data_IF_453866063832
#
_entry.id   IF_453866063832
#
_cell.length_a   1.000
_cell.length_b   1.000
_cell.length_c   1.000
_cell.angle_alpha   90.00
_cell.angle_beta   90.00
_cell.angle_gamma   90.00
#
_symmetry.space_group_name_H-M   'P 1'
#
loop_
_entity.id
_entity.type
_entity.pdbx_description
1 polymer ?
#
# COMPACT_ATOMS: atom_id res chain seq x y z
N UNK A 1 -15.34 8.62 -28.07
CA UNK A 1 -14.58 8.43 -26.86
C UNK A 1 -13.26 8.50 -26.84
N UNK A 2 -12.66 9.29 -25.92
CA UNK A 2 -11.15 9.33 -26.21
C UNK A 2 -10.20 8.01 -25.67
N UNK A 3 -8.52 8.12 -26.12
CA UNK A 3 -7.63 7.39 -26.26
C UNK A 3 -7.03 7.51 -25.38
N UNK A 4 -6.63 6.63 -24.32
CA UNK A 4 -5.43 6.71 -23.22
C UNK A 4 -4.78 5.97 -23.48
N UNK A 5 -3.37 5.96 -23.64
CA UNK A 5 -2.46 5.09 -23.32
C UNK A 5 -2.10 4.48 -21.89
N UNK A 6 -1.99 3.39 -21.42
CA UNK A 6 -1.59 2.60 -20.23
C UNK A 6 -1.19 1.24 -20.09
N UNK A 7 -0.47 0.99 -19.31
CA UNK A 7 0.49 -0.58 -19.05
C UNK A 7 -0.25 -0.58 -17.44
N UNK A 8 -0.80 -2.00 -17.80
CA UNK A 8 -1.22 -2.67 -16.56
C UNK A 8 0.08 -3.59 -15.84
N UNK A 9 0.36 -2.97 -14.57
CA UNK A 9 1.52 -4.30 -13.98
C UNK A 9 0.89 -4.52 -12.62
N UNK A 10 1.50 -5.82 -12.43
CA UNK A 10 1.18 -6.49 -11.01
C UNK A 10 2.35 -5.90 -10.41
N UNK A 11 2.10 -4.93 -9.45
CA UNK A 11 3.19 -4.78 -8.40
C UNK A 11 2.67 -5.25 -7.37
N UNK A 12 3.75 -6.35 -6.88
CA UNK A 12 3.24 -7.27 -5.89
C UNK A 12 2.30 -8.11 -5.72
N UNK A 13 0.92 -7.77 -4.90
CA UNK A 13 -0.39 -8.66 -4.67
C UNK A 13 -1.40 -7.59 -5.21
N UNK A 14 -0.80 -6.65 -5.61
CA UNK A 14 -2.00 -5.27 -6.16
C UNK A 14 -1.97 -5.72 -8.06
N UNK A 15 -2.98 -5.19 -8.91
CA UNK A 15 -2.86 -4.32 -10.43
C UNK A 15 -2.93 -3.10 -10.19
N UNK A 16 -1.86 -2.33 -11.15
CA UNK A 16 -2.06 -1.46 -10.89
C UNK A 16 -2.07 -0.48 -12.36
N UNK A 17 -2.94 0.56 -12.85
CA UNK A 17 -3.05 0.82 -14.17
C UNK A 17 -1.81 2.14 -14.28
N UNK A 18 -0.84 1.91 -15.11
CA UNK A 18 0.47 2.90 -14.81
C UNK A 18 0.24 3.77 -15.92
N UNK A 19 -0.29 5.35 -16.11
CA UNK A 19 -0.29 6.42 -16.92
C UNK A 19 1.10 7.34 -17.08
N UNK A 20 1.55 7.41 -18.24
CA UNK A 20 2.35 9.08 -18.72
C UNK A 20 1.50 9.87 -18.17
N UNK A 21 2.04 10.72 -17.72
CA UNK A 21 1.38 12.04 -17.31
C UNK A 21 0.98 12.91 -18.67
N UNK A 22 2.35 12.69 -19.29
CA UNK A 22 1.66 13.66 -20.90
C UNK A 22 0.66 12.85 -21.61
N UNK A 23 0.76 11.67 -21.67
CA UNK A 23 -0.75 11.33 -21.93
C UNK A 23 -2.38 11.43 -21.38
N UNK A 24 -1.83 11.58 -20.40
CA UNK A 24 -2.81 11.92 -19.35
C UNK A 24 -3.43 13.38 -19.70
N UNK A 25 -2.62 14.51 -19.66
CA UNK A 25 -2.76 15.78 -20.17
C UNK A 25 -3.08 15.97 -21.99
N UNK A 26 -2.55 14.77 -22.49
CA UNK A 26 -3.20 15.34 -23.87
C UNK A 26 -4.66 14.78 -24.32
N UNK A 27 -5.04 14.21 -22.78
CA UNK A 27 -6.90 14.10 -23.55
C UNK A 27 -7.83 15.17 -22.99
N UNK A 28 -6.65 16.74 -22.37
CA UNK A 28 -7.61 17.52 -21.92
C UNK A 28 -8.69 17.06 -20.87
N UNK A 29 -8.73 16.21 -20.47
CA UNK A 29 -10.06 16.12 -19.96
C UNK A 29 -9.18 15.96 -17.95
N UNK A 30 -9.93 16.39 -17.34
CA UNK A 30 -10.11 16.17 -15.53
C UNK A 30 -9.63 14.77 -15.50
N UNK A 31 -7.83 14.80 -14.36
CA UNK A 31 -7.49 13.18 -14.15
C UNK A 31 -8.55 12.74 -13.43
N UNK A 32 -9.22 12.89 -12.43
CA UNK A 32 -10.24 12.14 -11.85
C UNK A 32 -11.27 12.00 -12.72
N UNK A 33 -12.12 12.51 -13.31
CA UNK A 33 -12.87 12.74 -14.07
C UNK A 33 -12.93 11.33 -15.72
N UNK A 34 -11.27 11.33 -15.77
CA UNK A 34 -10.90 10.22 -16.54
C UNK A 34 -10.78 8.86 -15.85
N UNK A 35 -10.19 9.35 -14.75
CA UNK A 35 -9.70 7.73 -14.16
C UNK A 35 -11.28 7.34 -13.71
N UNK A 36 -12.45 7.74 -13.13
CA UNK A 36 -13.48 7.48 -13.07
C UNK A 36 -14.01 6.97 -14.47
N UNK A 37 -14.51 7.57 -15.65
CA UNK A 37 -14.56 6.52 -16.67
C UNK A 37 -13.90 5.69 -16.88
N UNK A 38 -12.40 5.58 -17.13
CA UNK A 38 -11.54 4.58 -17.29
C UNK A 38 -11.50 3.11 -16.75
N UNK A 39 -12.06 3.27 -15.42
CA UNK A 39 -12.08 2.38 -14.78
C UNK A 39 -13.55 1.83 -14.04
N UNK A 40 -14.80 2.51 -14.58
CA UNK A 40 -16.07 2.75 -14.66
C UNK A 40 -16.33 2.29 -12.94
N UNK A 41 -16.21 3.54 -12.72
CA UNK A 41 -16.17 3.45 -11.16
C UNK A 41 -17.64 3.59 -10.41
N UNK A 42 -18.75 3.88 -11.02
CA UNK A 42 -20.13 3.82 -10.82
C UNK A 42 -20.93 2.73 -10.68
N UNK A 43 -19.86 1.68 -11.46
CA UNK A 43 -20.42 0.32 -11.71
C UNK A 43 -20.01 -0.56 -10.52
N UNK A 44 -20.29 -1.36 -9.02
CA UNK A 44 -19.76 -2.20 -8.11
C UNK A 44 -18.61 -3.22 -9.29
N UNK A 45 -19.30 -4.04 -10.25
CA UNK A 45 -18.50 -4.93 -10.66
C UNK A 45 -17.30 -4.41 -11.97
N UNK A 46 -17.51 -2.63 -12.35
CA UNK A 46 -16.45 -2.24 -13.08
C UNK A 46 -16.44 -2.69 -14.64
N UNK A 47 -17.75 -3.31 -14.99
CA UNK A 47 -17.65 -4.05 -16.43
C UNK A 47 -17.20 -3.60 -17.37
N UNK A 48 -17.48 -2.00 -17.88
CA UNK A 48 -17.67 -1.53 -18.90
C UNK A 48 -16.07 -0.17 -19.03
N UNK A 49 -15.03 -1.02 -17.84
CA UNK A 49 -14.08 -0.44 -17.45
C UNK A 49 -12.93 -1.06 -16.98
N UNK A 50 -11.57 -0.59 -16.93
CA UNK A 50 -10.45 -1.93 -16.61
C UNK A 50 -10.28 -1.74 -15.17
N UNK A 51 -11.20 -1.52 -13.96
CA UNK A 51 -11.49 -1.65 -13.02
C UNK A 51 -11.55 -3.38 -13.33
N UNK A 52 -11.25 -3.53 -11.89
CA UNK A 52 -11.20 -5.95 -11.32
C UNK A 52 -12.07 -5.80 -10.42
N UNK A 53 -12.88 -4.68 -10.03
CA UNK A 53 -13.79 -4.89 -8.89
C UNK A 53 -13.37 -5.27 -7.36
N UNK A 54 -12.39 -5.18 -7.20
CA UNK A 54 -11.64 -5.15 -5.78
C UNK A 54 -10.67 -4.04 -5.87
N UNK A 55 -10.22 -3.81 -4.38
CA UNK A 55 -9.55 -2.62 -3.85
C UNK A 55 -7.80 -2.86 -4.28
N UNK A 56 -7.58 -4.15 -4.67
CA UNK A 56 -6.10 -4.84 -5.30
C UNK A 56 -6.28 -4.36 -6.50
N UNK A 57 -7.35 -4.12 -7.47
CA UNK A 57 -7.45 -4.24 -8.91
C UNK A 57 -7.98 -3.01 -9.29
N UNK A 58 -8.46 -1.90 -8.66
CA UNK A 58 -9.08 -0.53 -9.04
C UNK A 58 -7.87 0.48 -8.26
N UNK A 59 -6.89 0.35 -9.08
CA UNK A 59 -5.81 1.40 -8.53
C UNK A 59 -4.92 1.98 -10.27
N UNK A 60 -4.33 3.33 -9.84
CA UNK A 60 -3.97 4.00 -11.36
C UNK A 60 -2.39 4.73 -10.37
N UNK A 61 -1.46 4.61 -11.40
CA UNK A 61 -0.48 5.85 -10.99
C UNK A 61 -0.57 6.64 -12.29
N UNK A 62 -0.15 7.94 -11.92
CA UNK A 62 0.12 8.61 -13.04
C UNK A 62 1.65 9.25 -12.86
N UNK A 63 2.71 9.14 -13.70
CA UNK A 63 4.11 8.87 -13.62
C UNK A 63 4.82 9.46 -14.76
N UNK A 64 5.73 10.22 -14.36
CA UNK A 64 6.42 11.44 -14.85
C UNK A 64 7.99 11.50 -14.20
N UNK A 65 9.10 11.73 -15.56
CA UNK A 65 10.48 12.05 -15.01
C UNK A 65 10.22 13.35 -14.16
N UNK A 66 11.35 13.33 -13.30
CA UNK A 66 11.29 14.62 -12.08
C UNK A 66 12.01 15.47 -12.49
N UNK A 67 11.94 17.15 -11.98
CA UNK A 67 12.96 17.56 -12.24
C UNK A 67 13.60 18.11 -10.89
N UNK A 68 13.59 17.65 -9.96
CA UNK A 68 13.82 17.77 -8.83
C UNK A 68 15.10 16.94 -8.47
N UNK A 69 16.05 17.97 -8.33
CA UNK A 69 17.36 17.06 -7.68
C UNK A 69 17.22 15.41 -6.80
N UNK A 70 17.95 14.33 -7.27
CA UNK A 70 17.91 13.58 -6.31
C UNK A 70 16.19 12.70 -6.17
N UNK A 71 15.74 12.92 -7.05
CA UNK A 71 14.33 12.45 -7.57
C UNK A 71 14.82 11.93 -8.90
N UNK A 72 14.06 10.63 -9.44
CA UNK A 72 14.51 10.27 -10.78
C UNK A 72 12.83 10.50 -11.46
N UNK A 73 11.93 10.35 -10.34
CA UNK A 73 10.15 9.70 -11.35
C UNK A 73 9.51 10.49 -10.38
N UNK A 74 8.22 11.03 -10.42
CA UNK A 74 7.44 11.50 -9.40
C UNK A 74 5.92 11.10 -10.14
N UNK A 75 5.76 10.62 -9.22
CA UNK A 75 4.24 9.85 -9.48
C UNK A 75 3.03 10.12 -8.29
N UNK A 76 1.72 10.29 -9.05
CA UNK A 76 0.66 10.40 -8.22
C UNK A 76 -0.28 8.99 -8.19
N UNK A 77 -0.82 8.60 -6.99
CA UNK A 77 -1.62 7.14 -6.79
C UNK A 77 -2.70 7.67 -6.52
N UNK A 78 -3.67 6.93 -7.22
CA UNK A 78 -5.14 7.16 -7.03
C UNK A 78 -6.08 5.68 -7.10
N UNK A 79 -6.41 5.37 -5.74
CA UNK A 79 -7.19 4.43 -5.48
C UNK A 79 -8.76 5.06 -5.75
N UNK A 80 -9.25 4.28 -6.88
CA UNK A 80 -10.34 4.54 -7.38
C UNK A 80 -11.17 3.80 -7.35
N UNK A 81 -12.64 4.81 -6.47
CA UNK A 81 -14.04 4.10 -5.98
C UNK A 81 -14.45 2.69 -6.88
N UNK A 82 -15.08 1.45 -6.25
CA UNK A 82 -16.12 0.66 -6.39
C UNK A 82 -16.93 0.89 -6.63
N UNK A 83 -18.25 0.98 -7.16
CA UNK A 83 -19.59 1.59 -7.18
C UNK A 83 -19.70 3.09 -6.10
N UNK A 84 -18.49 3.30 -6.62
CA UNK A 84 -18.59 5.11 -5.78
C UNK A 84 -17.43 5.66 -6.78
N UNK A 85 -18.07 6.85 -7.28
CA UNK A 85 -18.04 8.07 -8.31
C UNK A 85 -16.61 9.09 -7.12
N UNK A 86 -15.72 8.35 -6.96
CA UNK A 86 -14.64 8.93 -6.02
C UNK A 86 -13.17 8.52 -6.33
N UNK A 87 -12.41 9.35 -6.65
CA UNK A 87 -10.57 8.76 -6.65
C UNK A 87 -10.27 9.46 -5.13
N UNK A 88 -9.23 8.79 -4.87
CA UNK A 88 -9.29 8.97 -3.56
C UNK A 88 -7.24 8.91 -3.65
N UNK A 89 -6.31 10.42 -3.48
CA UNK A 89 -5.80 10.72 -3.58
C UNK A 89 -4.86 11.01 -1.90
N UNK A 90 -5.56 10.70 -0.88
CA UNK A 90 -4.55 10.91 0.09
C UNK A 90 -3.79 10.21 0.52
N UNK A 91 -3.05 8.77 0.32
CA UNK A 91 -2.22 7.86 0.53
C UNK A 91 -1.58 7.71 -0.54
N UNK A 92 -0.23 6.92 -0.09
CA UNK A 92 0.81 6.10 -0.92
C UNK A 92 -0.16 4.84 -1.37
N UNK A 93 0.53 3.47 -2.46
CA UNK A 93 0.56 2.32 -2.33
C UNK A 93 1.85 2.22 -2.70
N UNK A 94 2.63 0.95 -1.89
CA UNK A 94 4.01 0.68 -1.74
C UNK A 94 3.88 -0.33 -3.40
N UNK A 95 2.68 -1.30 -3.07
CA UNK A 95 2.18 -2.38 -4.39
C UNK A 95 2.17 -1.40 -6.00
N UNK A 96 2.02 -0.36 -5.60
CA UNK A 96 1.66 -0.04 -7.39
C UNK A 96 3.17 0.73 -7.44
N UNK A 97 3.96 1.26 -6.23
CA UNK A 97 5.15 1.53 -6.03
C UNK A 97 6.15 0.84 -6.99
N UNK A 98 6.26 -0.57 -6.53
CA UNK A 98 6.74 -1.87 -7.33
C UNK A 98 6.68 -1.34 -8.85
N UNK A 99 5.36 -1.44 -8.85
CA UNK A 99 5.21 -1.24 -10.79
C UNK A 99 5.68 -0.23 -11.36
N UNK A 100 5.46 1.14 -10.59
CA UNK A 100 6.27 1.99 -10.95
C UNK A 100 7.84 2.38 -11.30
N UNK A 101 8.41 1.68 -10.36
CA UNK A 101 9.71 0.91 -10.49
C UNK A 101 10.22 0.32 -11.48
N UNK A 102 9.56 -0.41 -12.32
CA UNK A 102 9.82 -1.24 -13.14
C UNK A 102 9.09 -0.38 -14.81
N UNK A 103 8.16 0.00 -14.47
CA UNK A 103 7.45 1.31 -15.58
C UNK A 103 8.67 2.32 -16.07
N UNK A 104 9.50 2.70 -14.94
CA UNK A 104 10.15 3.59 -15.06
C UNK A 104 11.92 3.50 -16.08
N UNK A 105 12.26 1.76 -15.58
CA UNK A 105 13.41 1.15 -16.07
C UNK A 105 12.56 0.86 -17.37
N UNK A 106 11.44 0.56 -17.53
CA UNK A 106 11.24 -0.04 -19.25
C UNK A 106 10.81 1.34 -20.24
N UNK A 107 10.60 2.53 -19.19
CA UNK A 107 10.40 3.68 -19.99
C UNK A 107 11.91 4.62 -20.53
N UNK A 108 12.74 3.95 -20.06
CA UNK A 108 14.17 5.07 -19.48
C UNK A 108 14.15 5.92 -18.92
N UNK A 109 12.83 6.24 -17.96
CA UNK A 109 12.85 7.24 -17.31
C UNK A 109 14.05 7.76 -16.16
N UNK A 110 15.01 6.85 -16.02
CA UNK A 110 16.06 6.78 -15.46
C UNK A 110 17.38 6.34 -16.07
N UNK A 111 18.71 6.41 -16.46
CA UNK A 111 19.50 5.87 -16.84
C UNK A 111 20.10 4.05 -16.21
N UNK A 112 19.67 3.70 -17.26
CA UNK A 112 20.18 2.25 -16.71
C UNK A 112 21.35 1.84 -16.46
N UNK A 113 21.88 1.02 -15.31
CA UNK A 113 23.17 0.65 -14.57
C UNK A 113 23.54 -0.59 -14.92
N UNK A 114 25.14 -1.42 -14.81
CA UNK A 114 25.52 -2.61 -15.44
C UNK A 114 24.89 -3.55 -14.78
N UNK A 115 24.76 -3.57 -13.51
CA UNK A 115 24.21 -4.57 -12.67
C UNK A 115 22.50 -4.27 -11.67
N UNK A 116 22.43 -3.51 -11.56
CA UNK A 116 21.25 -3.36 -10.83
C UNK A 116 20.98 -1.66 -11.03
N UNK A 117 19.91 -0.72 -11.38
CA UNK A 117 19.09 0.21 -11.56
C UNK A 117 18.38 0.58 -10.38
N UNK A 118 18.72 1.52 -9.69
CA UNK A 118 17.84 1.93 -8.28
C UNK A 118 16.97 2.92 -9.22
N UNK A 119 16.04 3.27 -9.05
CA UNK A 119 15.22 4.56 -9.52
C UNK A 119 14.41 4.80 -7.94
N UNK A 120 15.11 6.43 -7.83
CA UNK A 120 14.61 7.07 -6.93
C UNK A 120 13.33 7.71 -7.44
N UNK A 121 12.44 7.42 -6.22
CA UNK A 121 10.57 7.60 -6.71
C UNK A 121 9.70 9.11 -5.31
N UNK A 122 9.22 10.04 -5.85
CA UNK A 122 8.78 10.70 -5.30
C UNK A 122 7.28 10.60 -5.71
N UNK A 123 6.47 9.97 -4.81
CA UNK A 123 5.11 9.80 -4.28
C UNK A 123 4.34 11.82 -3.65
N UNK A 124 3.75 11.70 -5.06
CA UNK A 124 3.40 13.54 -5.17
C UNK A 124 2.33 13.59 -3.96
N UNK A 125 1.52 12.65 -3.87
CA UNK A 125 0.70 12.51 -3.19
C UNK A 125 0.96 12.68 -1.28
N UNK A 126 2.18 12.13 -1.06
CA UNK A 126 2.36 12.27 0.48
C UNK A 126 3.61 12.75 0.65
N UNK A 127 4.53 12.83 0.20
CA UNK A 127 5.66 13.75 -0.15
C UNK A 127 6.68 12.02 0.15
N UNK A 128 6.14 10.84 0.29
CA UNK A 128 7.14 9.90 0.85
C UNK A 128 7.99 9.85 -0.53
N UNK A 129 9.22 9.80 -0.27
CA UNK A 129 10.66 8.87 -0.90
C UNK A 129 10.54 7.42 -0.67
N UNK A 130 10.70 7.05 -1.96
CA UNK A 130 10.92 5.33 -2.17
C UNK A 130 12.40 5.37 -3.09
N UNK A 131 13.12 4.23 -2.59
CA UNK A 131 13.78 3.39 -4.06
C UNK A 131 12.87 2.36 -4.20
N UNK A 132 13.12 1.87 -5.52
CA UNK A 132 12.88 0.77 -6.29
C UNK A 132 14.04 0.14 -7.02
N UNK A 133 14.76 -0.81 -6.77
CA UNK A 133 16.01 -1.51 -7.30
C UNK A 133 16.08 -2.83 -7.84
N UNK A 134 16.26 -2.91 -9.37
CA UNK A 134 15.87 -3.41 -9.79
C UNK A 134 17.45 -4.59 -10.77
N UNK A 135 17.11 -5.61 -10.66
CA UNK A 135 18.59 -6.45 -11.52
C UNK A 135 18.19 -5.74 -12.94
N UNK A 136 19.75 -4.78 -13.72
CA UNK A 136 19.55 -5.21 -14.65
C UNK A 136 21.07 -5.48 -15.52
N UNK A 137 21.32 -6.22 -15.21
CA UNK A 137 22.57 -7.20 -15.71
C UNK A 137 23.05 -7.04 -17.52
N UNK A 138 24.23 -6.62 -17.47
CA UNK A 138 24.37 -5.84 -19.03
C UNK A 138 23.61 -4.39 -19.58
N UNK A 139 23.28 -4.02 -18.09
CA UNK A 139 22.16 -2.38 -18.27
C UNK A 139 20.87 -2.53 -19.32
N UNK A 140 20.69 -4.03 -18.92
CA UNK A 140 19.94 -4.32 -20.07
C UNK A 140 18.05 -4.50 -19.33
N UNK A 141 17.15 -3.89 -19.09
CA UNK A 141 15.67 -4.11 -18.76
C UNK A 141 14.82 -4.98 -19.14
N UNK A 142 14.75 -5.81 -17.97
CA UNK A 142 14.24 -7.21 -17.16
C UNK A 142 12.75 -7.46 -17.76
N UNK A 143 12.25 -7.46 -19.10
CA UNK A 143 10.81 -8.02 -19.42
C UNK A 143 10.04 -9.10 -18.33
N UNK A 144 10.72 -9.92 -17.93
CA UNK A 144 10.50 -11.23 -17.46
C UNK A 144 11.27 -11.45 -16.06
N UNK A 145 11.28 -12.33 -14.96
CA UNK A 145 11.67 -12.17 -13.56
C UNK A 145 11.63 -13.86 -12.84
N UNK A 146 12.00 -14.15 -12.16
CA UNK A 146 11.83 -15.49 -11.37
C UNK A 146 11.40 -15.07 -9.64
N UNK A 147 11.40 -14.38 -9.38
CA UNK A 147 11.07 -13.87 -7.94
C UNK A 147 9.08 -14.06 -7.86
N UNK A 148 9.11 -15.32 -6.75
CA UNK A 148 7.47 -15.29 -5.96
C UNK A 148 7.69 -14.06 -5.20
N UNK A 149 6.42 -13.91 -5.22
CA UNK A 149 5.63 -13.02 -3.93
C UNK A 149 4.52 -13.68 -3.39
N UNK A 150 4.28 -13.94 -1.63
CA UNK A 150 2.77 -14.73 -1.23
C UNK A 150 1.77 -14.39 -2.03
N UNK A 151 0.67 -14.82 -2.28
CA UNK A 151 -0.78 -14.07 -3.19
C UNK A 151 -0.06 -14.47 -4.65
N UNK A 152 0.83 -14.92 -5.05
CA UNK A 152 0.16 -14.10 -6.90
C UNK A 152 0.93 -15.71 -7.15
N UNK A 153 0.23 -15.85 -8.34
CA UNK A 153 1.03 -17.69 -8.95
C UNK A 153 2.30 -17.28 -10.17
N UNK A 154 2.10 -16.14 -11.11
CA UNK A 154 3.24 -16.33 -11.80
C UNK A 154 4.31 -14.82 -11.15
N UNK A 155 5.44 -15.88 -11.30
CA UNK A 155 6.53 -14.85 -10.73
C UNK A 155 6.87 -13.56 -11.13
N UNK A 156 7.61 -12.55 -11.13
CA UNK A 156 8.30 -11.54 -11.61
C UNK A 156 9.23 -11.16 -11.76
N UNK A 157 9.81 -9.63 -11.92
CA UNK A 157 10.83 -8.95 -11.78
C UNK A 157 11.14 -8.68 -10.44
N UNK A 158 12.60 -9.43 -9.62
CA UNK A 158 12.57 -8.50 -8.53
C UNK A 158 12.71 -7.47 -8.33
N UNK A 159 12.21 -6.69 -7.39
CA UNK A 159 12.14 -5.18 -7.07
C UNK A 159 12.55 -5.12 -5.49
N UNK A 160 14.04 -4.84 -4.82
CA UNK A 160 13.65 -4.22 -3.66
C UNK A 160 13.37 -2.78 -3.64
N UNK A 161 11.63 -2.74 -3.05
CA UNK A 161 11.27 -1.55 -2.47
C UNK A 161 11.70 -1.04 -1.31
N UNK A 162 12.51 0.37 -1.06
CA UNK A 162 13.14 0.94 -0.20
C UNK A 162 11.88 2.42 0.35
N UNK A 163 11.53 2.45 1.54
CA UNK A 163 11.00 3.47 1.87
C UNK A 163 11.82 3.97 2.61
N UNK A 164 12.27 5.77 2.50
CA UNK A 164 13.05 6.21 2.59
C UNK A 164 12.70 7.55 3.99
N UNK A 165 12.94 7.27 5.42
CA UNK A 165 12.79 8.19 6.56
C UNK A 165 11.47 8.11 6.55
N UNK A 166 10.50 7.19 6.37
CA UNK A 166 9.65 6.91 6.71
C UNK A 166 8.29 7.30 7.66
N UNK A 167 8.94 7.85 8.83
CA UNK A 167 7.86 8.16 10.07
C UNK A 167 8.05 9.40 9.70
N UNK A 168 6.75 9.45 10.34
CA UNK A 168 5.73 11.23 10.35
C UNK A 168 5.73 11.88 9.32
N UNK A 169 5.65 11.01 8.07
CA UNK A 169 5.28 11.41 7.16
C UNK A 169 4.12 12.51 6.34
N UNK A 170 2.86 11.94 7.49
CA UNK A 170 1.83 12.44 7.13
C UNK A 170 1.51 13.43 8.19
N UNK A 171 1.82 12.99 9.47
CA UNK A 171 1.17 13.61 10.78
C UNK A 171 2.47 14.89 11.57
N UNK A 172 3.49 14.69 10.84
CA UNK A 172 4.48 15.07 11.34
C UNK A 172 5.24 14.37 12.56
N UNK A 173 5.26 13.38 13.05
CA UNK A 173 5.61 12.54 13.80
C UNK A 173 5.34 11.09 13.99
N UNK A 174 6.13 10.29 14.57
CA UNK A 174 5.75 8.64 14.21
C UNK A 174 4.74 7.76 15.20
N UNK A 175 4.28 8.97 16.20
CA UNK A 175 3.57 8.81 17.43
C UNK A 175 2.76 10.35 17.01
N UNK A 176 2.02 10.14 16.57
CA UNK A 176 0.99 11.25 16.31
C UNK A 176 0.84 11.98 17.41
N UNK A 177 -0.12 11.15 18.63
CA UNK A 177 -0.74 11.37 19.88
C UNK A 177 0.78 11.65 21.01
N UNK A 178 2.19 11.06 20.49
CA UNK A 178 3.25 11.29 21.55
C UNK A 178 2.60 10.13 21.95
N UNK A 179 2.40 9.32 22.02
CA UNK A 179 2.17 7.74 22.92
C UNK A 179 2.34 6.83 21.96
N UNK A 180 2.58 6.01 22.87
CA UNK A 180 2.44 4.57 22.50
C UNK A 180 1.84 3.69 22.41
N UNK A 181 0.30 4.21 23.44
CA UNK A 181 -0.73 3.55 23.32
C UNK A 181 -2.03 4.46 23.61
N UNK A 182 -2.92 5.18 22.90
CA UNK A 182 -4.28 5.31 23.34
C UNK A 182 -5.11 4.76 23.53
N UNK A 183 -6.66 5.04 24.30
CA UNK A 183 -7.25 4.58 24.41
C UNK A 183 -8.67 4.97 23.72
N UNK A 184 -9.30 4.29 22.44
CA UNK A 184 -10.58 4.39 22.01
C UNK A 184 -11.71 4.32 21.89
N UNK A 185 -12.75 5.05 22.14
CA UNK A 185 -13.96 4.42 22.31
C UNK A 185 -14.49 3.71 21.44
N UNK A 186 -14.50 2.04 21.44
CA UNK A 186 -15.20 1.44 20.30
C UNK A 186 -16.63 1.02 20.74
N UNK A 187 -17.29 0.07 20.15
CA UNK A 187 -18.41 -0.17 20.48
C UNK A 187 -19.11 -1.04 21.70
N UNK A 188 -18.33 -1.93 22.11
CA UNK A 188 -18.44 -2.39 23.08
C UNK A 188 -17.56 -1.47 24.27
N UNK A 189 -17.08 -0.27 24.17
CA UNK A 189 -16.49 -0.02 25.11
C UNK A 189 -14.83 0.75 24.76
N UNK A 190 -14.15 1.16 25.57
CA UNK A 190 -12.70 1.22 25.39
C UNK A 190 -11.85 0.59 24.88
N UNK A 191 -10.90 1.05 23.47
CA UNK A 191 -10.15 -0.38 23.12
C UNK A 191 -8.83 0.55 23.04
N UNK A 192 -7.96 -0.45 23.32
CA UNK A 192 -6.53 0.23 23.65
C UNK A 192 -6.08 0.38 22.11
N UNK A 193 -5.49 1.35 21.51
CA UNK A 193 -4.84 0.99 20.29
C UNK A 193 -3.29 1.95 20.13
N UNK A 194 -2.30 1.35 18.99
CA UNK A 194 -1.16 2.07 18.72
C UNK A 194 -1.51 2.80 17.70
N UNK A 195 -1.60 4.19 17.34
CA UNK A 195 -1.89 5.36 16.39
C UNK A 195 -0.23 5.67 15.80
N UNK A 196 -0.03 5.22 14.83
CA UNK A 196 1.41 5.26 14.52
C UNK A 196 1.40 5.83 12.76
N UNK A 197 2.09 6.75 12.36
CA UNK A 197 2.69 7.33 10.95
C UNK A 197 4.04 6.72 10.83
N UNK A 198 3.79 5.56 10.07
CA UNK A 198 5.16 5.34 9.04
C UNK A 198 4.63 5.13 7.88
N UNK A 199 5.31 5.73 6.82
CA UNK A 199 4.85 5.40 4.85
C UNK A 199 3.34 5.38 5.03
N UNK A 200 2.21 5.31 5.70
CA UNK A 200 1.07 5.94 5.86
C UNK A 200 0.66 5.52 7.49
N UNK A 201 -0.03 7.01 8.20
CA UNK A 201 -0.89 6.69 9.70
C UNK A 201 -1.75 5.29 9.60
N UNK A 202 -1.90 4.23 10.83
CA UNK A 202 -1.98 3.38 10.38
C UNK A 202 -2.60 3.45 12.11
N UNK A 203 -3.83 2.93 12.53
CA UNK A 203 -4.19 2.46 13.83
C UNK A 203 -4.63 0.90 13.82
N UNK A 204 -3.51 0.45 14.69
CA UNK A 204 -3.46 -0.74 15.28
C UNK A 204 -4.11 -1.15 16.81
N UNK A 205 -4.59 -2.72 16.36
CA UNK A 205 -5.38 -3.13 17.49
C UNK A 205 -4.90 -4.61 17.70
N UNK A 206 -5.14 -5.13 19.20
CA UNK A 206 -5.07 -6.32 19.63
C UNK A 206 -6.12 -7.04 19.21
N UNK A 207 -5.78 -8.22 18.48
CA UNK A 207 -6.80 -9.45 17.79
C UNK A 207 -7.66 -9.54 19.34
N UNK A 208 -7.11 -9.78 20.44
CA UNK A 208 -8.20 -10.69 21.37
C UNK A 208 -8.81 -9.65 22.25
N UNK A 209 -8.88 -8.36 21.38
CA UNK A 209 -9.89 -7.01 21.96
C UNK A 209 -11.13 -7.13 20.84
N UNK A 210 -11.55 -8.13 19.92
CA UNK A 210 -12.33 -8.26 18.96
C UNK A 210 -12.35 -9.85 19.12
N UNK A 211 -12.25 -10.55 20.06
CA UNK A 211 -12.47 -12.06 20.38
C UNK A 211 -11.66 -12.85 19.28
N UNK A 212 -10.85 -11.98 18.53
CA UNK A 212 -9.83 -12.71 17.51
C UNK A 212 -8.28 -13.60 17.77
N UNK A 213 -7.99 -13.90 17.32
CA UNK A 213 -6.52 -14.50 17.41
C UNK A 213 -5.10 -14.37 16.80
N UNK A 214 -5.48 -13.15 15.55
CA UNK A 214 -4.95 -12.62 13.94
C UNK A 214 -4.78 -13.81 13.03
N UNK A 215 -5.36 -15.11 13.24
CA UNK A 215 -5.20 -16.32 12.12
C UNK A 215 -6.44 -16.31 11.70
N UNK A 216 -7.29 -15.57 11.42
CA UNK A 216 -8.96 -15.54 10.58
C UNK A 216 -8.45 -15.69 9.14
N UNK A 217 -9.70 -16.54 8.87
CA UNK A 217 -9.76 -16.41 7.11
C UNK A 217 -10.39 -15.04 6.82
N UNK A 218 -10.04 -14.76 5.33
CA UNK A 218 -11.05 -13.56 5.47
C UNK A 218 -12.66 -13.29 6.05
N UNK A 219 -13.30 -14.36 5.70
CA UNK A 219 -14.16 -14.42 5.77
C UNK A 219 -14.81 -14.42 7.47
N UNK A 220 -13.91 -14.86 8.27
CA UNK A 220 -13.88 -14.63 9.93
C UNK A 220 -13.61 -12.78 10.65
N UNK A 221 -12.78 -12.79 9.49
CA UNK A 221 -12.02 -11.18 9.77
C UNK A 221 -13.20 -10.13 9.41
N UNK A 222 -13.93 -10.60 8.71
CA UNK A 222 -14.80 -9.64 7.95
C UNK A 222 -15.94 -8.96 8.74
N UNK A 223 -16.19 -10.27 10.40
CA UNK A 223 -17.41 -9.62 11.46
C UNK A 223 -16.64 -8.57 12.42
N UNK A 224 -15.38 -8.26 12.43
CA UNK A 224 -14.39 -7.00 12.68
C UNK A 224 -14.27 -5.96 12.54
N UNK A 225 -15.02 -5.93 10.51
CA UNK A 225 -14.51 -4.67 10.01
C UNK A 225 -15.39 -3.26 10.27
N UNK A 226 -16.57 -3.60 10.99
CA UNK A 226 -17.66 -2.81 11.50
C UNK A 226 -17.36 -2.01 12.27
N UNK A 227 -16.52 -2.41 13.75
CA UNK A 227 -16.40 -2.52 14.84
C UNK A 227 -14.76 -1.41 14.59
N UNK A 228 -14.51 -1.88 13.44
CA UNK A 228 -12.49 -1.49 13.20
C UNK A 228 -12.90 0.10 12.04
N UNK A 229 -14.49 -0.09 11.40
CA UNK A 229 -14.62 1.59 10.95
C UNK A 229 -15.14 2.08 11.94
N UNK A 230 -15.56 2.22 12.69
CA UNK A 230 -16.07 3.39 13.88
C UNK A 230 -14.63 3.85 14.33
N UNK A 231 -13.81 2.50 14.87
CA UNK A 231 -12.58 3.16 15.68
C UNK A 231 -11.69 3.65 14.38
N UNK A 232 -11.40 3.58 13.20
CA UNK A 232 -10.80 4.49 12.38
C UNK A 232 -11.29 5.54 12.43
N UNK A 233 -12.55 5.99 12.22
CA UNK A 233 -12.88 7.34 12.83
C UNK A 233 -12.21 8.23 13.65
N UNK A 234 -12.04 6.94 15.10
CA UNK A 234 -11.88 7.58 16.26
C UNK A 234 -10.02 8.35 16.00
N UNK A 235 -9.23 6.99 15.70
CA UNK A 235 -8.27 7.13 14.91
C UNK A 235 -7.60 8.60 14.38
N UNK A 236 -8.43 9.05 13.39
CA UNK A 236 -8.48 9.67 12.32
C UNK A 236 -8.68 11.17 13.27
N UNK A 237 -9.48 11.41 13.88
CA UNK A 237 -9.56 12.51 14.88
C UNK A 237 -8.62 12.74 15.68
N UNK A 238 -8.19 11.75 16.34
CA UNK A 238 -7.19 11.51 17.66
C UNK A 238 -5.62 11.97 16.92
N UNK A 239 -5.37 11.57 15.49
CA UNK A 239 -3.89 11.54 14.92
C UNK A 239 -4.45 13.10 13.63
N UNK A 240 -5.09 13.82 14.13
CA UNK A 240 -5.71 15.48 13.15
C UNK A 240 -5.68 15.22 11.88
N UNK A 241 -6.03 14.18 11.75
CA UNK A 241 -6.15 13.27 10.01
C UNK A 241 -7.24 13.44 9.42
N UNK A 242 -8.24 13.97 10.25
CA UNK A 242 -9.84 14.39 10.08
C UNK A 242 -10.16 15.65 11.08
N UNK A 243 -11.26 16.48 11.07
CA UNK A 243 -12.14 17.25 11.37
C UNK A 243 -13.87 16.91 12.20
N UNK A 244 -13.65 17.07 13.19
CA UNK A 244 -15.32 15.97 14.12
C UNK A 244 -16.18 16.13 12.88
N UNK A 245 -16.62 17.16 12.29
CA UNK A 245 -17.51 17.39 11.44
C UNK A 245 -17.25 17.02 9.86
N UNK A 246 -16.29 16.59 9.50
CA UNK A 246 -15.74 16.28 8.28
C UNK A 246 -15.96 14.65 8.09
N UNK A 247 -16.10 14.49 6.45
CA UNK A 247 -15.47 13.04 6.09
C UNK A 247 -14.59 12.36 6.77
N UNK A 248 -14.26 11.23 6.61
CA UNK A 248 -13.12 10.56 7.51
C UNK A 248 -12.39 9.40 5.84
N UNK A 249 -11.48 10.25 5.89
CA UNK A 249 -10.90 8.81 4.22
C UNK A 249 -11.54 7.39 4.85
N UNK A 250 -11.51 6.60 3.80
CA UNK A 250 -11.61 5.66 3.85
C UNK A 250 -10.19 4.73 3.53
N UNK A 251 -8.99 5.44 3.15
CA UNK A 251 -7.72 5.15 2.86
C UNK A 251 -6.80 5.10 3.90
N UNK A 252 -7.43 6.74 5.01
CA UNK A 252 -6.10 6.46 6.25
C UNK A 252 -6.67 6.84 7.11
N UNK A 253 -6.84 6.60 8.53
CA UNK A 253 -5.85 6.26 8.73
C UNK A 253 -5.81 4.61 8.37
N UNK A 254 -5.11 3.72 8.11
CA UNK A 254 -4.87 2.29 7.87
C UNK A 254 -5.01 1.69 9.06
N UNK A 255 -6.24 0.01 9.33
CA UNK A 255 -6.84 -0.21 10.55
C UNK A 255 -6.53 -1.77 10.33
N UNK A 256 -6.02 -2.45 11.56
CA UNK A 256 -6.32 -3.45 11.52
C UNK A 256 -5.84 -4.27 12.72
N UNK A 257 -5.93 -5.37 13.28
CA UNK A 257 -5.63 -6.49 14.13
C UNK A 257 -4.13 -6.80 13.83
N UNK A 258 -3.24 -6.85 15.26
CA UNK A 258 -2.09 -7.36 15.20
C UNK A 258 -2.10 -8.98 16.49
N UNK A 259 -1.89 -9.97 16.48
CA UNK A 259 -1.38 -10.46 17.33
C UNK A 259 0.24 -11.54 17.59
N UNK A 260 0.39 -12.32 18.67
CA UNK A 260 1.32 -12.89 18.95
C UNK A 260 1.42 -14.09 17.31
N UNK A 261 2.35 -14.83 16.81
CA UNK A 261 2.48 -16.06 15.61
C UNK A 261 1.21 -17.06 16.76
N UNK A 262 0.80 -17.60 15.57
CA UNK A 262 0.51 -19.02 15.80
C UNK A 262 -0.04 -19.58 14.67
N UNK A 263 0.34 -21.11 14.42
CA UNK A 263 0.07 -21.76 12.82
C UNK A 263 -1.40 -21.51 12.29
N UNK A 264 -1.70 -21.26 10.98
CA UNK A 264 -2.63 -21.07 10.28
C UNK A 264 -2.87 -21.33 8.80
N UNK A 265 -3.75 -21.74 7.92
CA UNK A 265 -3.84 -21.98 6.22
C UNK A 265 -4.03 -20.65 6.15
N UNK A 266 -2.84 -19.95 5.01
CA UNK A 266 -3.03 -18.97 3.97
C UNK A 266 -4.62 -19.28 3.27
N UNK A 267 -4.99 -18.23 2.23
CA UNK A 267 -6.23 -18.28 1.34
C UNK A 267 -6.06 -19.12 0.62
N UNK A 268 -5.10 -20.01 0.09
CA UNK A 268 -4.10 -21.21 -0.94
C UNK A 268 -4.32 -22.25 -0.05
N UNK A 269 -4.59 -22.36 0.79
CA UNK A 269 -4.42 -23.56 1.95
C UNK A 269 -3.41 -24.50 2.35
N UNK A 270 -2.33 -22.88 1.82
CA UNK A 270 -1.00 -23.66 2.45
C UNK A 270 -0.79 -23.25 3.77
N UNK A 271 -0.24 -24.47 4.62
CA UNK A 271 -0.26 -24.16 6.04
C UNK A 271 1.07 -22.89 6.29
N UNK A 272 1.08 -22.37 7.63
CA UNK A 272 2.15 -21.23 8.05
C UNK A 272 2.40 -21.81 9.46
N UNK A 273 3.31 -21.84 9.54
CA UNK A 273 3.38 -21.77 11.23
C UNK A 273 4.08 -20.97 12.13
N UNK A 274 3.62 -21.33 12.89
CA UNK A 274 3.87 -19.69 14.27
C UNK A 274 5.60 -19.68 13.85
N UNK A 275 6.53 -20.05 13.78
CA UNK A 275 7.79 -19.79 13.72
C UNK A 275 8.34 -19.67 12.27
N UNK A 276 7.40 -19.58 11.47
CA UNK A 276 8.09 -18.64 10.34
C UNK A 276 7.45 -17.17 9.79
N UNK A 277 7.33 -16.98 11.06
CA UNK A 277 6.86 -15.21 11.31
C UNK A 277 6.99 -14.79 12.66
N UNK A 278 7.00 -13.25 12.85
CA UNK A 278 7.29 -12.95 14.36
C UNK A 278 6.36 -12.13 14.42
N UNK A 279 4.85 -11.30 13.30
CA UNK A 279 3.62 -10.66 13.80
C UNK A 279 2.65 -11.33 12.87
N UNK A 280 1.65 -12.22 13.71
CA UNK A 280 0.39 -12.26 13.14
C UNK A 280 -0.82 -10.61 12.93
N UNK A 281 -1.08 -10.44 11.43
CA UNK A 281 -1.26 -9.01 10.88
C UNK A 281 -2.89 -9.19 10.05
N UNK A 282 -3.83 -9.04 10.77
CA UNK A 282 -4.89 -8.57 9.47
C UNK A 282 -5.38 -7.11 9.57
N UNK A 283 -5.41 -6.76 8.03
CA UNK A 283 -5.45 -5.53 7.58
C UNK A 283 -7.03 -5.17 6.90
N UNK A 284 -7.63 -4.05 6.78
CA UNK A 284 -8.77 -3.42 6.34
C UNK A 284 -8.23 -2.84 5.23
N UNK A 285 -9.16 -2.86 4.04
CA UNK A 285 -8.66 -1.64 2.81
C UNK A 285 -10.06 -1.83 2.52
N UNK A 286 -10.08 -0.36 2.14
CA UNK A 286 -11.83 -0.07 1.66
C UNK A 286 -12.93 -1.20 2.04
N UNK A 287 -13.23 -1.08 3.70
CA UNK A 287 -13.90 -1.81 4.09
C UNK A 287 -14.16 -3.02 4.15
N UNK A 288 -13.42 -3.97 3.09
CA UNK A 288 -13.28 -4.94 3.09
C UNK A 288 -11.65 -5.59 4.03
N UNK A 289 -11.54 -6.93 4.51
CA UNK A 289 -10.35 -7.74 4.78
C UNK A 289 -9.02 -7.46 3.25
N UNK A 290 -8.42 -6.82 3.90
CA UNK A 290 -7.41 -6.54 2.47
C UNK A 290 -6.53 -8.52 2.52
N UNK A 291 -6.52 -8.90 1.42
CA UNK A 291 -6.16 -10.45 1.14
C UNK A 291 -4.47 -10.40 1.40
N UNK A 292 -3.89 -10.06 1.63
CA UNK A 292 -2.42 -9.64 1.90
C UNK A 292 -2.36 -9.49 2.98
N UNK A 293 -1.35 -7.47 3.02
CA UNK A 293 -1.09 -6.82 3.45
C UNK A 293 -0.47 -5.69 2.38
N UNK A 294 -1.36 -3.90 2.67
CA UNK A 294 -0.96 -2.69 1.94
C UNK A 294 1.08 -2.70 2.60
N UNK A 295 1.42 -2.40 1.35
CA UNK A 295 3.13 -2.25 1.88
C UNK A 295 3.05 -0.85 3.17
N UNK A 296 2.39 0.15 3.16
CA UNK A 296 2.67 1.19 3.67
C UNK A 296 1.96 0.60 5.07
N UNK A 297 1.12 -0.40 5.45
CA UNK A 297 0.76 -0.94 6.41
C UNK A 297 1.69 -1.64 7.14
N UNK A 298 3.04 -2.32 6.06
CA UNK A 298 3.81 -2.98 6.14
C UNK A 298 5.15 -2.36 7.05
N UNK A 299 5.14 -1.06 6.25
CA UNK A 299 5.92 -0.28 7.19
C UNK A 299 5.78 0.59 8.49
N UNK A 300 4.36 0.42 8.16
CA UNK A 300 3.51 1.20 9.72
C UNK A 300 3.87 0.16 10.85
N UNK A 301 3.71 -1.13 10.51
CA UNK A 301 4.11 -2.52 11.76
C UNK A 301 5.53 -2.58 11.92
N UNK A 302 6.37 -2.03 10.98
CA UNK A 302 7.88 -2.32 11.30
C UNK A 302 7.94 -1.62 11.96
N UNK A 303 7.67 -0.23 11.87
CA UNK A 303 8.15 1.13 12.96
C UNK A 303 7.33 1.24 14.20
N UNK A 304 6.47 0.24 14.41
CA UNK A 304 5.27 0.09 15.33
C UNK A 304 6.25 -1.24 16.29
N UNK A 305 6.82 -2.25 15.50
CA UNK A 305 6.89 -3.32 16.25
C UNK A 305 8.85 -3.20 17.07
N UNK A 306 9.20 -1.64 16.21
CA UNK A 306 10.55 -1.59 17.29
C UNK A 306 10.46 -0.55 17.74
N UNK A 307 8.88 0.09 17.96
CA UNK A 307 8.81 1.29 18.97
C UNK A 307 8.49 0.74 20.17
N UNK A 308 9.08 0.89 22.04
CA UNK A 308 8.58 0.18 22.63
C UNK A 308 7.39 0.51 23.20
N UNK A 309 6.33 -0.37 23.34
CA UNK A 309 5.29 -0.08 24.38
C UNK A 309 3.96 -0.34 23.28
N UNK A 310 4.49 0.18 21.89
CA UNK A 310 3.19 -0.22 20.96
C UNK A 310 2.67 -1.42 21.33
N UNK A 311 1.29 -1.75 20.48
CA UNK A 311 0.65 -3.14 20.36
C UNK A 311 1.51 -4.23 19.58
N UNK A 312 2.25 -3.63 18.23
CA UNK A 312 2.92 -4.60 17.52
C UNK A 312 4.41 -4.92 18.30
N UNK A 313 4.74 -4.03 19.07
CA UNK A 313 6.20 -4.26 19.61
C UNK A 313 5.94 -5.57 20.83
N UNK A 314 4.58 -5.09 21.75
CA UNK A 314 4.19 -6.31 22.78
C UNK A 314 4.27 -7.82 22.31
N UNK A 315 3.44 -7.89 21.05
CA UNK A 315 3.28 -9.54 20.61
C UNK A 315 4.09 -9.86 19.85
N UNK A 316 4.88 -8.75 19.12
CA UNK A 316 5.66 -9.80 17.93
C UNK A 316 7.19 -10.26 18.55
N UNK A 317 7.30 -10.92 17.93
CA UNK A 317 8.58 -11.45 18.37
C UNK A 317 9.99 -10.93 17.47
N UNK A 318 10.70 -10.60 18.63
CA UNK A 318 11.56 -9.30 18.64
C UNK A 318 12.93 -10.22 17.91
N UNK A 319 13.50 -9.59 16.62
CA UNK A 319 14.76 -9.90 16.12
C UNK A 319 15.84 -9.23 16.08
N UNK A 320 17.34 -9.97 16.01
CA UNK A 320 18.46 -8.63 16.02
C UNK A 320 18.53 -8.21 14.61
N UNK A 321 18.28 -8.65 13.42
CA UNK A 321 18.70 -8.23 12.54
C UNK A 321 18.22 -7.11 11.58
N UNK A 322 16.91 -6.39 12.70
CA UNK A 322 15.82 -5.48 11.99
C UNK A 322 14.90 -5.95 11.21
N UNK A 323 15.14 -7.58 10.72
CA UNK A 323 13.60 -8.29 9.89
C UNK A 323 12.71 -8.42 10.96
N UNK A 324 11.12 -8.09 10.38
CA UNK A 324 10.48 -8.79 10.92
C UNK A 324 9.43 -9.10 10.00
N UNK A 325 9.45 -10.40 9.99
CA UNK A 325 7.96 -11.22 9.42
C UNK A 325 6.91 -11.28 9.65
N UNK A 326 6.15 -10.56 9.04
CA UNK A 326 4.28 -10.53 8.90
C UNK A 326 3.62 -11.46 8.67
N UNK A 327 2.73 -12.19 9.44
CA UNK A 327 2.15 -13.18 8.86
C UNK A 327 0.81 -12.64 8.19
N UNK A 328 0.49 -12.54 6.80
CA UNK A 328 -0.98 -12.60 6.46
C UNK A 328 -1.66 -13.54 5.63
N UNK A 329 -2.86 -13.25 5.64
CA UNK A 329 -3.50 -13.77 4.88
C UNK A 329 -3.25 -15.04 3.48
N UNK A 330 -2.68 -13.77 2.73
CA UNK A 330 -1.61 -14.93 1.91
C UNK A 330 -0.56 -15.36 1.91
N UNK A 331 -0.04 -15.20 3.37
CA UNK A 331 1.40 -15.80 3.34
C UNK A 331 2.20 -14.92 3.95
N UNK A 332 3.60 -14.95 4.33
CA UNK A 332 4.43 -14.43 5.17
C UNK A 332 5.16 -12.83 4.21
N UNK A 333 5.43 -12.18 4.92
CA UNK A 333 6.26 -11.05 4.08
C UNK A 333 7.06 -10.33 5.29
N UNK A 334 8.72 -10.52 4.73
CA UNK A 334 9.29 -9.60 5.28
C UNK A 334 9.59 -7.98 5.23
N UNK A 335 9.73 -7.54 6.60
CA UNK A 335 10.33 -5.82 5.96
C UNK A 335 11.91 -6.09 6.73
N UNK A 336 12.31 -4.96 6.52
CA UNK A 336 13.80 -5.05 6.97
C UNK A 336 14.17 -3.73 7.56
N UNK A 337 14.44 -2.94 8.24
CA UNK A 337 14.82 -1.80 8.83
C UNK A 337 16.29 -1.51 8.78
N UNK A 338 17.01 -0.67 7.49
CA UNK A 338 18.31 -0.73 7.89
C UNK A 338 18.36 0.69 8.38
N UNK A 339 19.12 0.92 9.53
CA UNK A 339 19.63 1.98 10.18
C UNK A 339 20.13 3.31 9.09
N UNK A 340 19.65 4.59 9.39
CA UNK A 340 19.86 5.50 8.20
C UNK A 340 21.41 6.17 8.85
N UNK A 341 21.51 6.98 8.41
CA UNK A 341 22.97 8.28 9.02
C UNK A 341 22.30 9.08 9.42
N UNK A 342 22.90 9.69 10.32
CA UNK A 342 22.75 10.74 10.43
C UNK A 342 21.06 11.39 11.94
N UNK A 343 20.84 10.34 12.38
CA UNK A 343 19.40 10.44 13.05
C UNK A 343 18.26 10.38 12.83
N UNK A 344 18.14 10.10 11.08
CA UNK A 344 17.30 10.45 10.46
C UNK A 344 16.10 8.18 10.73
N UNK A 345 15.08 8.56 10.12
CA UNK A 345 13.99 7.29 10.55
C UNK A 345 14.65 6.31 9.35
N UNK A 346 15.13 4.66 10.21
CA UNK A 346 15.29 3.86 9.16
C UNK A 346 14.42 3.39 7.83
N UNK A 347 15.52 3.60 6.59
CA UNK A 347 14.88 3.02 6.03
C UNK A 347 14.49 2.06 5.82
N UNK A 348 13.11 1.35 5.26
CA UNK A 348 12.29 0.24 5.37
C UNK A 348 12.54 -0.58 4.08
N UNK A 349 13.17 -1.94 4.13
CA UNK A 349 13.40 -2.39 2.86
C UNK A 349 12.44 -3.56 2.73
N UNK A 350 11.65 -3.54 1.25
CA UNK A 350 10.71 -4.47 1.36
C UNK A 350 11.16 -5.23 -0.34
N UNK A 351 11.12 -6.94 -0.02
CA UNK A 351 11.57 -7.78 -1.34
C UNK A 351 10.02 -7.94 -2.24
N UNK A 352 10.09 -7.58 -3.01
CA UNK A 352 8.60 -7.36 -4.08
C UNK A 352 8.97 -8.36 -5.24
N UNK A 353 7.65 -8.19 -6.30
CA UNK A 353 8.05 -8.54 -7.43
C UNK A 353 7.21 -8.15 -8.51
N UNK A 354 7.41 -7.45 -9.45
CA UNK A 354 6.46 -6.19 -10.30
C UNK A 354 6.28 -7.74 -12.08
N UNK A 355 5.90 -7.80 -12.22
CA UNK A 355 5.38 -8.33 -13.72
C UNK A 355 4.45 -7.29 -14.59
N UNK A 356 4.85 -7.04 -16.03
CA UNK A 356 3.75 -6.52 -16.83
C UNK A 356 2.70 -6.91 -17.71
N UNK A 357 1.85 -6.67 -17.57
CA UNK A 357 0.34 -8.06 -17.78
C UNK A 357 0.13 -7.15 -18.96
N UNK A 358 0.08 -5.98 -19.27
CA UNK A 358 -0.43 -5.58 -20.74
C UNK A 358 -0.21 -3.87 -21.00
N UNK A 359 -0.02 -3.81 -22.05
CA UNK A 359 0.36 -2.72 -22.65
C UNK A 359 -1.10 -2.29 -23.39
N UNK A 360 -1.76 -1.16 -23.33
CA UNK A 360 -2.75 -1.24 -23.91
C UNK A 360 -3.20 -0.14 -24.24
N UNK A 361 -4.12 0.39 -25.28
CA UNK A 361 -5.03 2.34 -25.70
C UNK A 361 -6.30 1.57 -25.00
N UNK A 362 -6.67 2.59 -23.76
CA UNK A 362 -8.19 2.26 -23.49
C UNK A 362 -8.82 3.62 -24.15
N UNK A 363 -9.67 3.44 -24.70
CA UNK A 363 -10.85 3.61 -25.30
C UNK A 363 -11.99 3.82 -24.27
N UNK A 364 -11.82 5.25 -24.02
CA UNK A 364 -13.04 5.99 -22.69
C UNK A 364 -13.65 6.55 -22.97
N UNK A 365 -15.13 6.05 -22.29
CA UNK A 365 -16.07 7.24 -22.87
C UNK A 365 -16.45 8.26 -22.12
N UNK A 366 -15.89 9.80 -22.37
CA UNK A 366 -15.68 10.24 -21.45
C UNK A 366 -16.48 10.91 -21.83
N UNK A 367 -18.15 11.48 -21.06
CA UNK A 367 -19.45 11.36 -21.77
C UNK A 367 -19.27 13.18 -21.15
N UNK A 368 -19.77 13.85 -22.52
CA UNK A 368 -20.24 15.86 -21.93
C UNK A 368 -21.10 15.49 -21.36
N UNK A 369 -20.82 16.56 -20.01
CA UNK A 369 -21.54 16.98 -19.10
C UNK A 369 -22.41 16.28 -17.76
N UNK A 370 -21.34 15.35 -17.24
CA UNK A 370 -21.23 14.76 -16.09
C UNK A 370 -21.44 16.32 -15.11
N UNK A 371 -22.21 16.16 -14.10
CA UNK A 371 -22.00 17.69 -13.02
C UNK A 371 -21.02 17.33 -11.98
N UNK A 372 -20.06 17.98 -11.85
CA UNK A 372 -18.88 18.00 -10.71
C UNK A 372 -19.52 17.38 -9.43
#
# INVERSE_FOLDING_TARGET
MLRLQGEMIRGGTSKCWIFDHRDVVATGVDVDALLLAAFNAADPRQIDGVGGASSTTSKAAVVQASAEHGVDVEYAFAQVGIGDERVEWASNCGNCATAVALYAVHHKLVPIASDTTTVRMLNVNTGARLTGTIPTPAGVAPEEGTAVVPGTSAPGVPVLLGFQDPAGSTTGRALPTGRALDELTGPDGAVEASLVDAGAPAALFEAKAFGLDGTESLTAFATAVPALTLLRRQAALAMGLAREDGPVSHAVPKVGIVARPASYRTTQGILVNQDEYDLAVRMVSMHAPHPAIGLTSAVALAAAATTPGTLAHRVARQTVDGTLRLGTPAGVIATQAVPAPDGASPTVLLHRAARRIARAELLVPVLEGRPA
#
